data_IF_271249696589
#
_entry.id   IF_271249696589
#
_cell.length_a   1.000
_cell.length_b   1.000
_cell.length_c   1.000
_cell.angle_alpha   90.00
_cell.angle_beta   90.00
_cell.angle_gamma   90.00
#
_symmetry.space_group_name_H-M   'P 1'
#
loop_
_entity.id
_entity.type
_entity.pdbx_description
1 polymer ?
#
# COMPACT_ATOMS: atom_id res chain seq x y z
N UNK A 1 1.52 14.30 -13.80
CA UNK A 1 -0.21 13.84 -13.93
C UNK A 1 -0.62 13.92 -12.22
N UNK A 2 -1.59 13.74 -11.82
CA UNK A 2 -1.79 14.28 -10.78
C UNK A 2 -3.19 13.28 -10.29
N UNK A 3 -2.43 12.19 -9.27
CA UNK A 3 -3.01 11.41 -8.66
C UNK A 3 -4.73 11.76 -7.72
N UNK A 4 -5.60 11.23 -8.04
CA UNK A 4 -6.70 11.15 -7.15
C UNK A 4 -7.09 10.12 -6.10
N UNK A 5 -5.97 9.12 -5.92
CA UNK A 5 -6.70 8.52 -4.79
C UNK A 5 -4.98 8.01 -4.06
N UNK A 6 -4.76 8.41 -2.87
CA UNK A 6 -3.42 8.09 -2.18
C UNK A 6 -2.90 6.22 -2.94
N UNK A 7 -1.27 6.34 -2.69
CA UNK A 7 -1.00 5.25 -3.11
C UNK A 7 -0.27 4.75 -1.26
N UNK A 8 -0.59 3.77 -1.17
CA UNK A 8 0.01 3.63 0.08
C UNK A 8 0.86 2.29 0.42
N UNK A 9 1.68 1.93 1.30
CA UNK A 9 3.06 0.81 0.93
C UNK A 9 2.49 0.30 2.49
N UNK A 10 1.96 -1.40 2.38
CA UNK A 10 2.15 -2.24 3.23
C UNK A 10 3.32 -2.53 3.62
N UNK A 11 4.09 -2.41 4.75
CA UNK A 11 5.50 -3.21 4.71
C UNK A 11 5.52 -3.95 6.27
N UNK A 12 6.45 -4.49 6.29
CA UNK A 12 6.73 -5.40 7.47
C UNK A 12 7.05 -6.51 7.09
N UNK A 13 7.16 -7.71 8.42
CA UNK A 13 7.80 -8.78 8.28
C UNK A 13 6.87 -9.91 7.57
N UNK A 14 7.12 -10.66 7.10
CA UNK A 14 6.94 -11.79 6.58
C UNK A 14 5.90 -12.59 7.80
N UNK A 15 3.95 -12.52 7.36
CA UNK A 15 3.38 -12.93 8.73
C UNK A 15 2.76 -12.11 9.80
N UNK A 16 2.95 -10.46 9.53
CA UNK A 16 2.78 -9.81 10.19
C UNK A 16 1.16 -9.30 9.79
N UNK A 17 0.77 -9.72 8.96
CA UNK A 17 -1.15 -9.49 8.21
C UNK A 17 -1.26 -8.52 7.21
N UNK A 18 -0.08 -7.91 6.86
CA UNK A 18 -0.14 -7.13 5.49
C UNK A 18 -1.43 -7.67 4.47
N UNK A 19 -1.02 -8.34 3.74
CA UNK A 19 -2.32 -9.03 2.74
C UNK A 19 -3.72 -8.80 3.53
N UNK A 20 -3.61 -9.82 4.42
CA UNK A 20 -5.06 -9.50 5.33
C UNK A 20 -5.46 -7.99 5.73
N UNK A 21 -5.08 -6.98 5.84
CA UNK A 21 -5.30 -5.97 5.91
C UNK A 21 -5.58 -5.56 4.69
N UNK A 22 -5.01 -5.78 3.74
CA UNK A 22 -5.49 -4.89 2.07
C UNK A 22 -6.56 -5.95 1.43
N UNK A 23 -6.78 -6.98 1.70
CA UNK A 23 -8.27 -7.96 1.38
C UNK A 23 -9.27 -6.93 2.41
N UNK A 24 -8.96 -6.84 3.30
CA UNK A 24 -10.24 -5.95 4.66
C UNK A 24 -10.57 -4.81 4.14
N UNK A 25 -9.70 -4.14 3.88
CA UNK A 25 -9.82 -2.78 3.19
C UNK A 25 -10.39 -2.25 1.39
N UNK A 26 -9.88 -3.08 1.33
CA UNK A 26 -10.24 -3.03 -0.42
C UNK A 26 -12.24 -3.43 -0.16
N UNK A 27 -12.79 -4.01 0.86
CA UNK A 27 -14.30 -4.11 0.78
C UNK A 27 -14.63 -3.12 1.17
N UNK A 28 -13.94 -1.88 1.72
CA UNK A 28 -14.20 -0.73 1.97
C UNK A 28 -14.65 0.36 1.02
N UNK A 29 -13.94 -0.03 -0.24
CA UNK A 29 -14.03 0.53 -1.42
C UNK A 29 -14.18 -0.12 -2.72
N UNK A 30 -15.50 -0.67 -2.16
CA UNK A 30 -15.84 -1.28 -4.23
C UNK A 30 -16.05 -0.23 -5.23
N UNK A 31 -15.79 -0.52 -6.40
CA UNK A 31 -15.19 0.24 -7.34
C UNK A 31 -17.02 0.31 -7.78
N UNK A 32 -17.38 1.58 -8.59
CA UNK A 32 -18.26 2.36 -8.86
C UNK A 32 -18.92 1.22 -10.53
N UNK A 33 -19.69 0.55 -10.02
CA UNK A 33 -20.70 0.05 -10.83
C UNK A 33 -21.80 0.77 -11.60
N UNK A 34 -20.90 1.67 -12.35
CA UNK A 34 -21.67 2.46 -13.59
C UNK A 34 -22.77 1.70 -13.98
N UNK A 35 -24.05 1.97 -13.55
CA UNK A 35 -24.94 1.22 -14.50
C UNK A 35 -25.76 1.73 -15.58
N UNK A 36 -24.90 1.14 -16.39
CA UNK A 36 -25.10 1.39 -17.74
C UNK A 36 -24.27 0.45 -18.81
N UNK A 37 -24.75 -0.76 -18.68
CA UNK A 37 -24.24 -1.21 -20.05
C UNK A 37 -22.81 -1.32 -20.69
N UNK A 38 -21.88 -2.28 -20.88
CA UNK A 38 -21.35 -2.97 -21.69
C UNK A 38 -19.71 -3.28 -20.76
N UNK A 39 -19.15 -4.16 -21.47
CA UNK A 39 -18.10 -4.79 -20.87
C UNK A 39 -17.32 -5.08 -19.76
N UNK A 40 -17.87 -5.81 -18.52
CA UNK A 40 -17.05 -6.15 -16.74
C UNK A 40 -15.67 -5.25 -17.52
N UNK A 41 -15.30 -4.20 -16.87
CA UNK A 41 -14.19 -3.87 -15.85
C UNK A 41 -14.62 -3.16 -14.92
N UNK A 42 -14.01 -4.08 -13.61
CA UNK A 42 -15.12 -3.34 -11.94
C UNK A 42 -13.68 -2.29 -11.95
N UNK A 43 -13.76 -1.46 -11.95
CA UNK A 43 -13.08 0.22 -11.72
C UNK A 43 -13.22 0.59 -10.27
N UNK A 44 -12.07 -0.61 -9.51
CA UNK A 44 -11.83 -0.58 -7.99
C UNK A 44 -10.55 0.67 -7.49
N UNK A 45 -11.50 1.74 -6.47
CA UNK A 45 -11.33 2.82 -5.84
C UNK A 45 -9.75 2.51 -5.78
N UNK A 46 -9.37 1.46 -5.06
CA UNK A 46 -8.22 0.90 -4.49
C UNK A 46 -7.18 -0.24 -5.43
N UNK A 47 -6.26 -0.87 -5.47
CA UNK A 47 -5.88 -1.66 -6.11
C UNK A 47 -4.64 -2.55 -5.66
N UNK A 48 -4.61 -3.87 -4.97
CA UNK A 48 -4.31 -4.12 -4.28
C UNK A 48 -3.03 -4.72 -5.34
N UNK A 49 -1.47 -4.77 -4.97
CA UNK A 49 -0.84 -5.30 -5.72
C UNK A 49 0.33 -6.12 -4.67
N UNK A 50 -0.17 -7.33 -4.76
CA UNK A 50 1.30 -8.39 -3.91
C UNK A 50 2.36 -8.03 -4.99
N UNK A 51 3.15 -7.85 -4.41
CA UNK A 51 4.38 -7.68 -5.47
C UNK A 51 4.86 -9.10 -5.45
N UNK A 52 4.82 -9.97 -4.17
CA UNK A 52 5.06 -11.28 -4.79
C UNK A 52 4.56 -12.40 -5.69
N UNK A 53 2.84 -12.24 -5.95
CA UNK A 53 2.05 -12.71 -6.95
C UNK A 53 2.33 -11.76 -8.23
N UNK A 54 1.99 -10.53 -8.28
CA UNK A 54 2.46 -10.13 -9.49
C UNK A 54 3.95 -10.20 -9.69
N UNK A 55 4.92 -10.24 -9.20
CA UNK A 55 6.28 -10.29 -10.14
C UNK A 55 6.02 -12.18 -10.61
N UNK A 56 5.46 -12.81 -10.31
CA UNK A 56 5.51 -14.13 -10.43
C UNK A 56 4.70 -14.16 -11.91
N UNK A 57 3.79 -13.22 -12.07
CA UNK A 57 2.66 -13.41 -13.21
C UNK A 57 3.28 -12.27 -14.15
N UNK A 58 3.95 -11.44 -13.96
CA UNK A 58 4.31 -10.61 -15.18
C UNK A 58 6.19 -11.46 -15.52
N UNK A 59 6.47 -12.64 -15.11
CA UNK A 59 8.02 -13.05 -15.16
C UNK A 59 8.74 -11.83 -14.74
N UNK A 60 8.88 -11.77 -14.02
CA UNK A 60 10.22 -10.22 -13.14
C UNK A 60 11.05 -11.38 -11.75
N UNK A 61 10.72 -12.69 -12.21
CA UNK A 61 11.42 -13.44 -10.73
C UNK A 61 12.73 -13.60 -11.61
N UNK A 62 13.74 -13.58 -11.26
CA UNK A 62 14.89 -13.72 -11.66
C UNK A 62 15.48 -14.95 -11.24
N UNK A 63 16.96 -15.30 -10.43
CA UNK A 63 17.44 -16.56 -9.93
C UNK A 63 16.75 -16.64 -8.80
N UNK A 64 17.18 -17.97 -8.67
CA UNK A 64 16.21 -18.40 -7.28
C UNK A 64 17.42 -18.57 -5.82
N UNK A 65 17.33 -18.10 -5.00
CA UNK A 65 18.41 -18.00 -3.96
C UNK A 65 17.93 -19.35 -3.29
N UNK A 66 19.15 -20.42 -2.97
CA UNK A 66 18.62 -21.45 -2.11
C UNK A 66 19.19 -21.38 -0.84
N UNK A 67 20.27 -20.51 -0.84
CA UNK A 67 20.43 -19.62 0.76
C UNK A 67 18.94 -19.07 1.42
N UNK A 68 18.29 -18.46 0.40
CA UNK A 68 17.30 -17.64 1.14
C UNK A 68 15.60 -18.40 0.97
N UNK A 69 15.68 -19.27 -0.26
CA UNK A 69 14.73 -19.85 -0.14
C UNK A 69 13.67 -18.87 -0.90
N UNK A 70 14.12 -18.12 -1.83
CA UNK A 70 13.40 -17.13 -2.50
C UNK A 70 13.58 -16.55 -3.62
N UNK A 71 12.95 -16.49 -4.93
CA UNK A 71 13.31 -15.88 -5.63
C UNK A 71 14.04 -14.37 -5.64
N UNK A 72 14.68 -13.57 -6.64
CA UNK A 72 14.85 -12.17 -6.79
C UNK A 72 13.89 -11.49 -7.30
N UNK A 73 13.12 -10.50 -7.27
CA UNK A 73 12.82 -9.94 -7.83
C UNK A 73 13.83 -8.71 -9.15
N UNK A 74 13.22 -8.87 -10.12
CA UNK A 74 13.85 -7.71 -10.85
C UNK A 74 12.62 -6.24 -10.75
N UNK A 75 13.18 -5.71 -9.90
CA UNK A 75 12.96 -4.57 -9.31
C UNK A 75 13.33 -3.14 -10.33
N UNK A 76 13.62 -3.18 -11.25
CA UNK A 76 13.87 -1.92 -12.41
C UNK A 76 12.43 -2.54 -13.07
N UNK A 77 12.30 -3.79 -13.67
CA UNK A 77 11.36 -4.09 -14.46
C UNK A 77 9.83 -4.03 -13.57
N UNK A 78 9.88 -4.25 -12.50
CA UNK A 78 8.55 -3.97 -11.70
C UNK A 78 8.21 -2.33 -11.57
N UNK A 79 9.32 -1.75 -11.55
CA UNK A 79 9.16 0.00 -11.30
C UNK A 79 8.54 0.25 -12.82
N UNK A 80 8.78 -0.33 -14.14
CA UNK A 80 8.84 0.66 -15.01
C UNK A 80 6.94 -0.16 -15.56
N UNK A 81 6.27 -1.14 -14.84
CA UNK A 81 5.15 -1.66 -15.40
C UNK A 81 4.45 -0.69 -14.06
N UNK A 82 4.68 -0.66 -12.75
CA UNK A 82 4.20 -0.13 -12.01
C UNK A 82 3.98 1.70 -12.46
N UNK A 83 4.98 2.59 -12.92
CA UNK A 83 4.86 3.77 -12.95
C UNK A 83 3.56 4.45 -14.00
N UNK A 84 3.59 3.97 -15.11
CA UNK A 84 2.08 4.15 -15.43
C UNK A 84 1.02 4.26 -14.66
N UNK A 85 0.74 3.22 -13.26
CA UNK A 85 -0.38 2.60 -12.44
C UNK A 85 -0.33 4.06 -11.37
N UNK A 86 1.27 4.18 -11.25
CA UNK A 86 1.33 5.36 -9.92
C UNK A 86 0.61 6.85 -9.72
N UNK A 87 0.32 7.14 -10.62
CA UNK A 87 -0.30 8.73 -11.12
C UNK A 87 0.24 9.74 -10.80
N UNK A 88 1.73 9.35 -10.32
CA UNK A 88 2.81 10.49 -10.57
C UNK A 88 2.75 10.91 -9.12
N UNK A 89 2.64 12.90 -9.11
CA UNK A 89 2.36 13.21 -7.93
C UNK A 89 1.05 13.55 -7.16
N UNK A 90 1.27 13.51 -6.10
CA UNK A 90 -0.09 14.21 -4.93
C UNK A 90 -0.49 15.30 -5.21
N UNK A 91 -1.88 15.64 -5.26
CA UNK A 91 -2.42 16.67 -5.22
C UNK A 91 -2.06 17.34 -4.01
N UNK A 92 -1.47 18.92 -3.84
CA UNK A 92 -1.69 19.72 -2.80
C UNK A 92 -2.84 19.74 -1.92
N UNK A 93 -2.60 19.56 -0.69
CA UNK A 93 -3.92 20.24 0.38
C UNK A 93 -4.39 21.56 -0.10
N UNK A 94 -5.79 21.76 -0.16
CA UNK A 94 -6.59 23.19 -0.16
C UNK A 94 -5.33 23.99 0.72
N UNK A 95 -5.38 25.30 0.52
CA UNK A 95 -4.94 26.08 1.52
C UNK A 95 -5.62 26.92 1.91
N UNK A 96 -6.15 26.75 3.66
CA UNK A 96 -7.24 26.90 4.36
C UNK A 96 -7.07 29.01 4.37
N UNK A 97 -8.06 29.15 3.69
CA UNK A 97 -7.93 31.03 3.78
C UNK A 97 -8.57 31.63 4.25
N UNK A 98 -7.98 32.27 5.17
CA UNK A 98 -8.11 32.68 6.57
C UNK A 98 -9.39 33.83 6.06
N UNK A 99 -9.18 34.31 4.86
CA UNK A 99 -10.55 35.07 4.85
C UNK A 99 -11.22 35.16 3.21
N UNK A 100 -12.62 34.59 3.21
CA UNK A 100 -13.20 34.18 2.13
C UNK A 100 -13.39 34.79 1.07
N UNK A 101 -13.84 34.31 -0.26
CA UNK A 101 -14.23 34.94 -1.29
C UNK A 101 -12.59 34.96 -2.52
N UNK A 102 -12.86 33.82 -3.50
CA UNK A 102 -12.02 33.80 -4.47
C UNK A 102 -11.91 32.36 -5.01
N UNK A 103 -12.88 32.09 -5.98
CA UNK A 103 -12.78 30.91 -6.91
C UNK A 103 -11.61 30.80 -7.32
N UNK A 104 -10.94 29.64 -7.05
CA UNK A 104 -9.65 28.94 -8.09
C UNK A 104 -10.08 27.56 -8.01
N UNK A 105 -11.19 27.48 -8.82
CA UNK A 105 -11.50 26.37 -9.91
C UNK A 105 -11.31 26.82 -11.52
N UNK A 106 -9.67 26.33 -11.71
CA UNK A 106 -9.41 26.40 -13.03
C UNK A 106 -8.10 25.82 -13.02
N UNK A 107 -7.49 25.28 -13.97
CA UNK A 107 -8.00 24.78 -15.30
C UNK A 107 -7.57 23.30 -15.70
N UNK A 108 -6.95 22.50 -14.83
CA UNK A 108 -6.60 21.23 -15.01
C UNK A 108 -6.88 19.93 -14.49
N UNK A 109 -8.01 19.94 -14.17
CA UNK A 109 -8.73 18.57 -13.43
C UNK A 109 -9.22 17.51 -14.55
N UNK A 110 -8.35 16.82 -14.62
CA UNK A 110 -8.93 15.50 -16.06
C UNK A 110 -10.39 15.05 -16.36
N UNK A 111 -11.16 15.44 -16.85
CA UNK A 111 -12.57 15.16 -17.28
C UNK A 111 -12.84 13.25 -17.75
N UNK A 112 -11.93 12.34 -17.27
CA UNK A 112 -12.24 11.01 -17.61
C UNK A 112 -10.96 10.90 -18.56
N UNK A 113 -10.43 9.87 -18.40
CA UNK A 113 -10.07 8.26 -18.57
C UNK A 113 -9.81 7.33 -17.70
N UNK A 114 -10.37 6.82 -16.50
CA UNK A 114 -10.49 6.85 -14.90
C UNK A 114 -9.64 7.84 -14.52
N UNK A 115 -9.67 8.73 -13.75
CA UNK A 115 -9.15 9.58 -12.70
C UNK A 115 -7.34 9.74 -12.46
N UNK A 116 -6.93 10.02 -12.92
CA UNK A 116 -5.44 9.48 -13.78
C UNK A 116 -4.45 9.27 -12.92
N UNK A 117 -4.82 8.25 -12.21
CA UNK A 117 -4.05 7.20 -11.30
C UNK A 117 -3.07 7.41 -10.18
N UNK A 118 -3.30 6.21 -9.37
CA UNK A 118 -3.14 6.30 -8.30
C UNK A 118 -3.97 5.38 -7.69
N UNK A 119 -3.94 5.17 -6.06
CA UNK A 119 -5.11 4.27 -5.71
C UNK A 119 -4.43 3.24 -5.57
N UNK A 120 -2.99 2.68 -5.19
CA UNK A 120 -2.36 1.56 -5.38
C UNK A 120 -1.51 1.23 -3.29
N UNK A 121 -2.43 0.04 -3.03
CA UNK A 121 -2.08 -0.33 -2.21
C UNK A 121 -0.98 -1.51 -2.39
N UNK A 122 0.19 -1.05 -2.22
CA UNK A 122 1.83 -1.84 -2.49
C UNK A 122 2.08 -2.40 -1.64
N UNK A 123 1.60 -4.26 -1.22
CA UNK A 123 2.19 -4.79 -0.50
C UNK A 123 3.78 -5.99 -0.59
N UNK A 124 4.61 -5.38 0.08
CA UNK A 124 5.71 -6.27 0.24
C UNK A 124 6.40 -5.99 1.26
N UNK A 125 7.37 -7.05 1.75
CA UNK A 125 8.48 -7.15 3.24
C UNK A 125 9.09 -6.05 3.28
N UNK A 126 9.51 -5.32 1.60
CA UNK A 126 10.73 -4.12 1.69
C UNK A 126 9.55 -3.32 1.22
N UNK A 127 10.05 -2.09 1.27
CA UNK A 127 9.93 -0.78 0.89
C UNK A 127 10.67 0.71 0.49
N UNK A 128 11.68 0.26 0.43
CA UNK A 128 12.78 1.25 -0.20
C UNK A 128 12.96 1.11 -1.66
N UNK A 129 12.74 0.88 -2.53
CA UNK A 129 12.75 0.15 -3.92
C UNK A 129 11.12 1.52 -4.29
N UNK A 130 10.35 2.20 -3.93
CA UNK A 130 9.48 2.59 -4.28
C UNK A 130 9.86 3.98 -4.40
N UNK A 131 9.79 4.93 -6.06
CA UNK A 131 10.08 6.53 -5.65
C UNK A 131 9.13 7.08 -4.43
N UNK A 132 10.06 7.92 -3.95
CA UNK A 132 9.28 9.00 -3.04
C UNK A 132 7.84 9.57 -3.50
N UNK A 133 8.28 9.91 -4.67
CA UNK A 133 7.26 11.15 -5.38
C UNK A 133 5.48 9.81 -5.63
N UNK A 134 5.94 8.90 -5.66
CA UNK A 134 4.33 7.85 -5.61
C UNK A 134 3.92 8.01 -4.05
N UNK A 135 4.21 8.08 -3.12
CA UNK A 135 4.04 7.28 -1.97
C UNK A 135 3.32 8.20 -1.21
N UNK A 136 2.03 8.11 -0.20
CA UNK A 136 1.60 9.02 0.89
C UNK A 136 1.51 8.69 1.88
N UNK A 137 1.49 7.27 2.56
CA UNK A 137 1.57 6.31 3.61
C UNK A 137 2.23 5.45 3.39
N UNK A 138 3.55 5.34 4.31
CA UNK A 138 3.39 4.30 4.45
C UNK A 138 3.45 3.18 5.90
N UNK A 139 2.62 2.16 5.64
CA UNK A 139 2.06 1.74 7.40
C UNK A 139 3.33 0.28 7.42
N UNK A 140 3.42 0.30 8.67
CA UNK A 140 4.65 -0.73 8.94
C UNK A 140 4.14 -1.54 9.69
N UNK A 141 3.52 -2.89 9.34
CA UNK A 141 2.61 -4.08 10.28
C UNK A 141 3.97 -4.53 11.37
N UNK A 142 3.56 -4.64 12.60
CA UNK A 142 4.19 -5.33 13.30
C UNK A 142 3.60 -5.91 14.11
N UNK A 143 3.92 -6.95 14.76
CA UNK A 143 3.59 -8.80 15.71
C UNK A 143 4.36 -8.68 16.69
N UNK A 144 3.25 -9.40 18.02
CA UNK A 144 4.73 -9.74 18.91
C UNK A 144 5.29 -11.05 18.13
N UNK A 145 6.23 -11.24 18.51
CA UNK A 145 7.21 -12.58 18.73
C UNK A 145 6.19 -13.67 18.61
N UNK A 146 5.64 -13.92 19.56
CA UNK A 146 5.42 -15.29 19.74
C UNK A 146 3.96 -15.51 18.79
N UNK A 147 3.39 -14.34 18.78
CA UNK A 147 2.04 -14.59 17.74
C UNK A 147 2.79 -15.14 16.15
N UNK A 148 3.84 -14.17 15.70
CA UNK A 148 3.95 -14.36 14.55
C UNK A 148 4.89 -15.40 14.19
N UNK A 149 5.34 -15.99 15.01
CA UNK A 149 6.12 -17.83 15.46
C UNK A 149 5.19 -18.83 15.18
N UNK A 150 3.84 -18.72 15.79
CA UNK A 150 2.60 -19.44 15.51
C UNK A 150 1.96 -18.89 13.78
N UNK A 151 2.23 -17.85 13.32
CA UNK A 151 1.50 -17.92 12.14
C UNK A 151 1.90 -18.33 11.13
N UNK A 152 4.03 -18.20 11.02
CA UNK A 152 4.83 -18.48 10.06
C UNK A 152 4.83 -20.20 10.21
N UNK A 153 4.57 -21.07 11.70
CA UNK A 153 5.13 -22.55 12.13
C UNK A 153 3.36 -22.98 11.16
N UNK A 154 2.30 -22.41 11.30
CA UNK A 154 0.81 -22.77 11.32
C UNK A 154 1.01 -22.87 9.21
N UNK A 155 1.36 -21.43 8.81
CA UNK A 155 1.68 -21.45 7.15
C UNK A 155 2.82 -22.80 6.71
N UNK A 156 3.91 -23.35 7.32
CA UNK A 156 4.33 -24.71 7.43
C UNK A 156 5.90 -23.83 6.15
N UNK A 157 6.15 -22.88 7.35
CA UNK A 157 7.86 -22.50 6.69
C UNK A 157 8.63 -23.62 7.86
N UNK A 158 9.98 -23.80 6.98
CA UNK A 158 10.72 -24.69 8.26
C UNK A 158 11.52 -23.40 9.28
N UNK A 159 12.00 -24.22 10.17
CA UNK A 159 12.02 -23.86 11.64
C UNK A 159 12.89 -22.70 11.66
N UNK A 160 14.28 -22.61 10.59
CA UNK A 160 15.36 -22.05 10.09
C UNK A 160 14.61 -21.02 10.17
N UNK A 161 13.76 -20.79 9.19
CA UNK A 161 12.75 -19.42 8.35
C UNK A 161 11.83 -19.04 9.15
N UNK A 162 11.66 -19.19 10.14
CA UNK A 162 10.41 -18.76 10.62
C UNK A 162 11.25 -18.33 12.25
N UNK A 163 12.77 -18.92 12.40
CA UNK A 163 13.13 -18.03 13.30
C UNK A 163 14.28 -17.07 12.45
N UNK A 164 14.14 -16.91 11.16
CA UNK A 164 15.18 -16.21 10.85
C UNK A 164 13.90 -15.01 10.83
N UNK A 165 12.62 -15.06 10.22
CA UNK A 165 12.19 -13.46 10.20
C UNK A 165 11.38 -13.35 11.69
N UNK A 166 11.16 -14.33 11.94
CA UNK A 166 11.33 -13.72 14.22
C UNK A 166 11.99 -12.56 14.34
N UNK A 167 13.74 -13.65 13.97
CA UNK A 167 14.28 -11.93 14.33
C UNK A 167 14.27 -11.14 13.88
N UNK A 168 14.17 -11.31 12.40
CA UNK A 168 14.08 -9.90 11.47
C UNK A 168 12.50 -9.10 12.44
N UNK A 169 11.47 -9.05 12.80
CA UNK A 169 10.35 -8.59 13.16
C UNK A 169 11.39 -8.01 15.19
N UNK A 170 12.02 -8.73 16.05
CA UNK A 170 12.25 -8.24 16.91
C UNK A 170 13.24 -7.35 16.79
N UNK A 171 14.52 -7.23 15.50
CA UNK A 171 15.38 -6.17 15.36
C UNK A 171 14.03 -5.07 14.59
N UNK A 172 13.58 -5.27 14.54
CA UNK A 172 12.63 -3.97 13.43
C UNK A 172 12.93 -3.71 12.37
N UNK A 173 13.59 -4.59 11.69
CA UNK A 173 14.55 -4.64 10.03
C UNK A 173 13.56 -3.70 9.23
N UNK A 174 12.36 -4.44 9.17
CA UNK A 174 11.25 -3.50 8.18
C UNK A 174 10.96 -2.18 8.49
N UNK A 175 10.91 -1.47 10.16
CA UNK A 175 10.41 -0.57 10.43
C UNK A 175 11.84 0.25 10.35
N UNK A 176 12.82 -0.10 10.60
CA UNK A 176 14.58 0.87 10.47
C UNK A 176 14.55 1.16 9.02
N UNK A 177 14.02 -0.28 8.49
CA UNK A 177 14.08 -0.02 6.74
C UNK A 177 12.90 1.46 6.15
N UNK A 178 12.07 1.53 6.78
CA UNK A 178 11.03 2.02 6.50
C UNK A 178 11.15 3.64 7.20
N UNK A 179 11.99 3.98 7.97
CA UNK A 179 12.54 4.73 8.51
C UNK A 179 13.34 5.82 8.27
N UNK A 180 14.40 4.74 7.59
CA UNK A 180 15.69 5.19 6.13
C UNK A 180 15.25 5.78 4.58
N UNK A 181 14.27 4.84 4.77
CA UNK A 181 13.57 5.78 2.81
C UNK A 181 12.64 6.79 3.04
N UNK A 182 11.67 6.65 3.87
CA UNK A 182 10.54 7.70 4.44
C UNK A 182 10.80 8.52 5.39
N UNK A 183 9.80 10.04 4.79
CA UNK A 183 10.14 10.58 5.82
C UNK A 183 8.75 10.69 7.02
N UNK A 184 9.62 10.79 8.60
CA UNK A 184 8.53 10.61 9.68
C UNK A 184 7.04 10.51 9.43
N UNK A 185 6.86 11.70 9.01
CA UNK A 185 4.94 12.22 9.23
C UNK A 185 4.44 11.24 8.02
N UNK A 186 5.23 10.41 7.41
CA UNK A 186 4.47 9.48 6.18
C UNK A 186 5.00 8.02 6.45
N UNK A 187 5.26 7.47 8.02
CA UNK A 187 5.02 7.09 8.56
C UNK A 187 4.08 6.27 9.30
N UNK A 188 3.36 5.48 9.31
CA UNK A 188 2.35 4.28 10.46
C UNK A 188 2.59 3.10 11.12
N UNK A 189 3.31 2.97 12.33
CA UNK A 189 3.37 1.77 12.48
C UNK A 189 1.84 1.48 13.41
N UNK A 190 1.62 -0.06 12.47
CA UNK A 190 0.58 -0.59 13.06
C UNK A 190 0.49 -1.93 13.99
N UNK A 191 0.38 -2.25 15.05
CA UNK A 191 0.16 -3.92 15.73
C UNK A 191 -1.08 -4.63 15.22
N UNK A 192 -0.67 -6.14 14.31
CA UNK A 192 -1.81 -6.67 14.51
C UNK A 192 -1.42 -7.98 14.70
N UNK A 193 -1.80 -8.52 16.06
CA UNK A 193 -1.82 -9.54 16.29
C UNK A 193 -3.08 -10.22 16.76
N UNK A 194 -4.12 -9.50 16.70
CA UNK A 194 -5.39 -10.24 16.58
C UNK A 194 -6.70 -9.90 15.76
N UNK A 195 -7.66 -9.83 15.71
CA UNK A 195 -8.42 -9.88 14.63
C UNK A 195 -9.02 -8.44 14.80
N UNK A 196 -9.35 -7.99 16.18
CA UNK A 196 -9.96 -6.96 16.44
C UNK A 196 -8.62 -5.65 16.18
N UNK A 197 -7.69 -5.52 16.26
CA UNK A 197 -6.41 -5.02 15.90
C UNK A 197 -6.50 -4.56 14.01
N UNK A 198 -6.55 -5.78 13.16
CA UNK A 198 -7.31 -5.87 12.16
C UNK A 198 -8.18 -4.66 11.49
N UNK A 199 -9.53 -4.90 12.84
CA UNK A 199 -10.14 -4.48 12.31
C UNK A 199 -10.07 -2.59 12.13
N UNK A 200 -9.72 -2.48 13.70
CA UNK A 200 -9.54 -1.09 14.09
C UNK A 200 -8.09 -0.37 13.07
N UNK A 201 -7.63 -1.18 12.97
CA UNK A 201 -6.26 -0.47 11.93
C UNK A 201 -7.12 -0.24 10.44
N UNK A 202 -7.96 -1.27 9.77
CA UNK A 202 -8.26 -0.34 8.50
C UNK A 202 -9.76 0.80 8.86
N UNK A 203 -10.39 0.20 9.62
CA UNK A 203 -11.31 1.66 10.36
C UNK A 203 -10.16 3.22 10.26
N UNK A 204 -9.00 3.33 10.98
CA UNK A 204 -8.07 4.05 10.57
C UNK A 204 -7.21 4.66 9.41
N UNK A 205 -7.22 3.64 8.68
CA UNK A 205 -6.78 3.61 7.02
C UNK A 205 -8.08 4.33 6.51
N UNK A 206 -9.16 3.46 6.49
CA UNK A 206 -10.19 4.24 5.49
C UNK A 206 -10.34 5.81 5.96
N UNK A 207 -10.48 5.93 7.69
CA UNK A 207 -10.84 7.48 7.93
C UNK A 207 -9.53 8.13 7.58
N UNK A 208 -8.57 7.97 7.29
CA UNK A 208 -6.85 8.42 6.88
C UNK A 208 -7.28 9.03 5.28
N UNK A 209 -7.61 7.73 4.63
CA UNK A 209 -7.89 7.99 2.95
C UNK A 209 -8.87 9.05 2.87
N UNK A 210 -10.21 8.70 3.78
CA UNK A 210 -11.43 10.08 3.27
C UNK A 210 -10.60 11.10 3.64
N UNK A 211 -10.05 11.58 4.56
CA UNK A 211 -9.85 12.58 5.03
C UNK A 211 -7.99 13.08 3.95
N UNK A 212 -7.58 12.22 3.43
CA UNK A 212 -6.33 12.62 2.58
C UNK A 212 -7.19 13.35 1.05
N UNK A 213 -8.37 12.61 0.73
CA UNK A 213 -9.13 13.00 -0.56
C UNK A 213 -10.12 14.54 -0.24
N UNK A 214 -10.29 14.12 1.35
CA UNK A 214 -11.08 15.98 1.87
C UNK A 214 -10.00 17.33 1.50
N UNK A 215 -9.30 16.52 2.05
CA UNK A 215 -7.83 17.91 2.38
C UNK A 215 -7.57 18.66 0.76
N UNK A 216 -7.76 17.40 -0.39
CA UNK A 216 -7.09 17.96 -1.52
C UNK A 216 -8.32 18.08 -2.36
N UNK A 217 -10.37 18.69 -2.06
CA UNK A 217 -11.18 18.94 -2.56
C UNK A 217 -11.33 17.73 -3.60
N UNK A 218 -11.29 16.18 -3.06
CA UNK A 218 -11.65 15.38 -3.86
C UNK A 218 -12.94 14.62 -3.24
N UNK A 219 -13.85 14.05 -3.61
CA UNK A 219 -15.34 13.54 -3.29
C UNK A 219 -14.61 12.84 -2.85
N UNK A 220 -15.40 12.28 -1.17
CA UNK A 220 -15.19 10.63 -0.22
C UNK A 220 -16.32 9.61 -1.15
N UNK A 221 -15.92 8.60 -0.93
CA UNK A 221 -16.75 7.48 -1.10
C UNK A 221 -17.69 7.23 -0.30
#
# INVERSE_FOLDING_TARGET
MVRSWPNIVFTGTPGTGKSTHATVLLSHFPGSSSASGGASSSTSALRHIDVGLFAKQNNLLEKYDDERDAHEVDEDALLDLLEPLSGGVAPEPLEEDEQGAGAAAGEDLPADDDEKRGGLLLDWHTCDLWPERWIDLVVVFRCDHTTLWDRLEKRGYAESKVQENNQAEIMEVCLDEARSAYAAEAIVELHSDTQEQVEQNVDRLVAWIQQWRKERGLSTP
#
